data_IF_292783907223
#
_entry.id   IF_292783907223
#
_cell.length_a   1.000
_cell.length_b   1.000
_cell.length_c   1.000
_cell.angle_alpha   90.00
_cell.angle_beta   90.00
_cell.angle_gamma   90.00
#
_symmetry.space_group_name_H-M   'P 1'
#
loop_
_entity.id
_entity.type
_entity.pdbx_description
1 polymer ?
#
# COMPACT_ATOMS: atom_id res chain seq x y z
N UNK A 1 18.78 -29.12 50.89
CA UNK A 1 19.83 -28.47 49.69
C UNK A 1 19.15 -28.38 48.26
N UNK A 2 18.81 -27.09 47.97
CA UNK A 2 19.35 -25.78 47.51
C UNK A 2 20.31 -25.88 46.24
N UNK A 3 20.01 -25.05 44.95
CA UNK A 3 18.85 -24.08 44.44
C UNK A 3 18.79 -24.04 42.96
N UNK A 4 18.19 -22.91 42.60
CA UNK A 4 17.80 -21.87 43.14
C UNK A 4 18.18 -20.81 41.83
N UNK A 5 17.29 -20.70 40.73
CA UNK A 5 18.27 -19.65 39.87
C UNK A 5 16.84 -18.71 39.66
N UNK A 6 16.61 -17.42 40.36
CA UNK A 6 16.08 -16.23 40.00
C UNK A 6 16.07 -15.23 39.10
N UNK A 7 14.72 -15.26 38.32
CA UNK A 7 14.89 -14.49 37.34
C UNK A 7 13.77 -13.36 37.87
N UNK A 8 14.80 -12.11 38.02
CA UNK A 8 14.63 -10.91 38.81
C UNK A 8 13.72 -9.95 37.20
N UNK A 9 12.42 -9.79 37.61
CA UNK A 9 11.66 -9.01 37.54
C UNK A 9 11.88 -7.66 38.15
N UNK A 10 12.14 -6.45 37.18
CA UNK A 10 12.38 -5.39 37.44
C UNK A 10 10.45 -4.83 37.59
N UNK A 11 10.48 -4.78 39.02
CA UNK A 11 9.25 -4.07 39.34
C UNK A 11 9.69 -2.32 38.82
N UNK A 12 7.80 -1.94 38.02
CA UNK A 12 7.83 -0.81 38.61
C UNK A 12 7.94 0.37 39.33
N UNK A 13 8.85 1.19 39.68
CA UNK A 13 8.61 2.09 41.17
C UNK A 13 7.54 2.68 41.34
N UNK A 14 6.67 2.93 41.96
CA UNK A 14 5.74 3.91 42.67
C UNK A 14 6.04 5.13 42.99
N UNK A 15 5.89 5.92 41.85
CA UNK A 15 6.34 7.77 42.52
C UNK A 15 5.35 8.24 43.14
N UNK A 16 5.24 8.23 44.56
CA UNK A 16 4.42 9.55 45.57
C UNK A 16 4.56 10.44 44.92
N UNK A 17 3.51 11.29 43.98
CA UNK A 17 3.35 12.96 44.17
C UNK A 17 2.26 13.52 45.09
N UNK A 18 2.84 14.63 45.74
CA UNK A 18 2.22 15.01 47.00
C UNK A 18 1.04 16.14 46.52
N UNK A 19 0.05 16.24 47.24
CA UNK A 19 -1.13 16.84 47.25
C UNK A 19 -1.57 17.68 46.15
N UNK A 20 -2.50 17.61 44.86
CA UNK A 20 -3.62 18.31 44.34
C UNK A 20 -4.87 17.93 44.58
N UNK A 21 -5.84 18.12 45.13
CA UNK A 21 -7.50 18.54 46.14
C UNK A 21 -8.37 18.40 45.00
N UNK A 22 -8.87 17.58 44.89
CA UNK A 22 -10.48 17.16 44.74
C UNK A 22 -11.06 17.58 43.48
N UNK A 23 -10.77 16.32 42.14
CA UNK A 23 -11.99 16.70 42.14
C UNK A 23 -12.43 14.95 40.72
N UNK A 24 -13.12 14.47 41.20
CA UNK A 24 -13.93 13.02 40.83
C UNK A 24 -13.50 12.19 39.56
N UNK A 25 -12.54 10.91 39.44
CA UNK A 25 -13.21 9.27 38.99
C UNK A 25 -13.14 9.63 37.09
N UNK A 26 -12.25 8.86 36.30
CA UNK A 26 -12.38 8.13 35.79
C UNK A 26 -11.22 7.26 34.82
N UNK A 27 -10.95 6.74 34.99
CA UNK A 27 -9.32 6.32 33.94
C UNK A 27 -10.28 5.72 32.65
N UNK A 28 -9.32 6.51 31.72
CA UNK A 28 -9.86 6.27 29.65
C UNK A 28 -8.81 5.48 29.12
N UNK A 29 -9.75 4.13 28.37
CA UNK A 29 -9.14 3.18 27.68
C UNK A 29 -9.16 4.25 26.12
N UNK A 30 -7.88 3.60 25.64
CA UNK A 30 -6.97 3.83 23.91
C UNK A 30 -7.44 3.40 23.46
N UNK A 31 -8.04 3.77 22.23
CA UNK A 31 -8.79 3.70 21.00
C UNK A 31 -8.28 4.24 19.93
N UNK A 32 -8.98 3.74 18.61
CA UNK A 32 -8.75 4.38 17.06
C UNK A 32 -7.42 4.38 15.99
N UNK A 33 -7.73 3.26 15.46
CA UNK A 33 -6.71 3.53 14.13
C UNK A 33 -6.90 3.85 13.03
N UNK A 34 -8.30 4.94 12.74
CA UNK A 34 -8.67 5.10 11.72
C UNK A 34 -9.74 6.41 11.87
N UNK A 35 -9.36 7.50 13.24
CA UNK A 35 -9.93 8.82 12.85
C UNK A 35 -8.81 9.87 13.24
N UNK A 36 -7.37 9.14 12.16
CA UNK A 36 -6.61 10.11 12.69
C UNK A 36 -5.62 10.72 11.07
N UNK A 37 -6.42 10.50 10.09
CA UNK A 37 -6.20 11.48 8.94
C UNK A 37 -6.84 12.72 8.97
N UNK A 38 -8.18 13.02 9.62
CA UNK A 38 -8.82 14.26 10.12
C UNK A 38 -8.50 14.70 11.67
N UNK A 39 -7.46 15.45 11.91
CA UNK A 39 -6.63 15.67 13.18
C UNK A 39 -6.14 14.88 14.18
N UNK A 40 -5.11 14.35 13.38
CA UNK A 40 -3.93 13.33 14.18
C UNK A 40 -2.43 14.18 14.08
N UNK A 41 -2.02 14.47 15.39
CA UNK A 41 -0.81 15.31 15.39
C UNK A 41 0.32 14.23 15.64
N UNK A 42 1.10 14.27 14.67
CA UNK A 42 2.27 13.17 14.34
C UNK A 42 3.27 14.11 15.34
N UNK A 43 4.11 13.28 16.32
CA UNK A 43 4.78 14.18 17.19
C UNK A 43 6.44 13.33 17.36
N UNK A 44 6.43 12.34 16.43
CA UNK A 44 7.48 11.31 17.06
C UNK A 44 8.48 12.14 15.72
N UNK A 45 9.72 12.46 16.32
CA UNK A 45 10.37 13.15 15.23
C UNK A 45 11.15 12.27 14.20
N UNK A 46 11.28 10.75 13.93
CA UNK A 46 11.71 10.50 13.15
C UNK A 46 10.67 10.51 11.83
N UNK A 47 9.53 10.28 12.39
CA UNK A 47 8.32 10.30 11.74
C UNK A 47 8.10 11.34 11.14
N UNK A 48 7.82 12.97 11.60
CA UNK A 48 8.04 13.58 11.05
C UNK A 48 9.35 14.22 10.37
N UNK A 49 10.00 14.22 10.65
CA UNK A 49 11.78 13.99 9.86
C UNK A 49 11.23 13.04 8.77
N UNK A 50 10.47 12.04 8.90
CA UNK A 50 10.59 11.45 7.34
C UNK A 50 9.74 11.84 6.34
N UNK A 51 8.79 12.56 6.82
CA UNK A 51 7.50 12.94 5.85
C UNK A 51 7.70 13.86 5.68
N UNK A 52 8.42 15.05 6.19
CA UNK A 52 8.84 16.35 5.68
C UNK A 52 7.85 17.19 4.98
N UNK A 53 6.94 17.72 6.28
CA UNK A 53 5.34 18.28 6.13
C UNK A 53 4.52 17.61 4.81
N UNK A 54 5.08 16.73 4.32
CA UNK A 54 3.19 15.97 4.32
C UNK A 54 3.08 14.54 4.92
N UNK A 55 1.78 14.20 4.79
CA UNK A 55 1.30 13.14 5.59
C UNK A 55 2.51 11.79 5.33
N UNK A 56 2.89 11.30 6.10
CA UNK A 56 3.59 10.26 6.81
C UNK A 56 3.32 9.15 6.65
N UNK A 57 2.04 8.49 6.36
CA UNK A 57 1.07 7.38 5.88
C UNK A 57 1.68 6.91 4.27
N UNK A 58 1.11 8.45 3.52
CA UNK A 58 1.00 8.60 2.26
C UNK A 58 3.09 8.12 1.36
N UNK A 59 3.71 9.17 2.57
CA UNK A 59 5.25 9.05 2.13
C UNK A 59 6.12 7.36 2.36
N UNK A 60 5.56 6.64 3.37
CA UNK A 60 5.51 5.88 4.07
C UNK A 60 4.89 4.59 2.51
N UNK A 61 3.94 4.61 2.37
CA UNK A 61 3.67 3.52 1.04
C UNK A 61 3.60 4.17 -0.64
N UNK A 62 4.70 5.34 -0.43
CA UNK A 62 4.99 6.06 -1.61
C UNK A 62 6.57 5.53 -1.77
N UNK A 63 7.00 5.08 -0.92
CA UNK A 63 8.59 4.99 -0.57
C UNK A 63 8.43 3.37 -0.71
N UNK A 64 8.00 2.63 0.54
CA UNK A 64 7.87 1.01 0.00
C UNK A 64 7.27 1.04 -1.81
N UNK A 65 6.45 1.50 -2.17
CA UNK A 65 5.50 1.17 -3.58
C UNK A 65 7.35 1.24 -4.45
N UNK A 66 7.95 2.42 -4.72
CA UNK A 66 8.60 2.82 -5.05
C UNK A 66 9.83 1.66 -4.97
N UNK A 67 10.35 1.69 -3.72
CA UNK A 67 10.98 0.33 -3.70
C UNK A 67 10.47 -1.23 -4.25
N UNK A 68 9.37 -1.48 -4.33
CA UNK A 68 8.76 -2.98 -4.80
C UNK A 68 9.12 -2.82 -6.38
N UNK A 69 8.27 -1.56 -6.93
CA UNK A 69 8.37 -1.92 -8.53
C UNK A 69 9.58 -1.64 -8.99
N UNK A 70 10.73 -0.79 -8.39
CA UNK A 70 12.20 -1.12 -8.82
C UNK A 70 12.79 -2.28 -8.76
N UNK A 71 12.45 -2.92 -7.47
CA UNK A 71 13.04 -4.47 -7.38
C UNK A 71 12.25 -5.34 -7.95
N UNK A 72 10.81 -5.13 -8.60
CA UNK A 72 9.86 -6.19 -10.00
C UNK A 72 10.68 -5.54 -11.39
N UNK A 73 11.07 -4.36 -11.44
CA UNK A 73 11.78 -4.25 -12.90
C UNK A 73 13.05 -4.82 -12.56
N UNK A 74 13.65 -5.04 -11.66
CA UNK A 74 15.06 -6.07 -11.87
C UNK A 74 14.56 -7.91 -11.43
N UNK A 75 13.27 -8.30 -11.61
CA UNK A 75 12.91 -9.47 -11.56
C UNK A 75 12.56 -10.22 -9.97
N UNK A 76 12.44 -9.36 -8.88
CA UNK A 76 11.81 -9.71 -8.04
C UNK A 76 10.38 -9.70 -8.07
N UNK A 77 9.98 -10.83 -8.30
CA UNK A 77 8.62 -11.36 -8.30
C UNK A 77 7.80 -12.13 -7.60
N UNK A 78 6.65 -12.92 -7.59
CA UNK A 78 5.55 -13.27 -6.88
C UNK A 78 4.03 -13.14 -7.39
N UNK A 79 3.29 -13.74 -6.94
CA UNK A 79 2.97 -13.91 -5.41
C UNK A 79 3.72 -15.33 -5.29
N UNK A 80 3.86 -15.81 -3.87
CA UNK A 80 4.65 -15.18 -2.26
C UNK A 80 5.71 -14.15 -2.97
N UNK A 81 5.54 -13.03 -2.35
CA UNK A 81 6.66 -11.90 -2.70
C UNK A 81 8.29 -12.37 -0.86
N UNK A 82 8.85 -12.54 -1.88
CA UNK A 82 10.08 -12.81 -0.96
C UNK A 82 10.50 -11.62 -0.27
N UNK A 83 10.58 -11.79 1.22
CA UNK A 83 10.83 -10.23 1.75
C UNK A 83 12.82 -10.46 1.80
N UNK A 84 12.84 -11.89 1.79
CA UNK A 84 14.48 -12.41 2.13
C UNK A 84 15.15 -11.99 0.55
N UNK A 85 14.48 -12.63 -0.24
CA UNK A 85 15.06 -12.41 -1.63
C UNK A 85 15.17 -10.48 -2.02
N UNK A 86 13.81 -9.61 -1.13
CA UNK A 86 13.81 -8.00 -1.18
C UNK A 86 15.16 -7.97 -0.29
N UNK A 87 15.62 -8.37 0.91
CA UNK A 87 16.94 -7.50 1.46
C UNK A 87 18.32 -7.87 0.87
N UNK A 88 18.27 -9.27 0.16
CA UNK A 88 19.40 -9.40 -0.75
C UNK A 88 19.50 -8.22 -1.78
N UNK A 89 18.43 -8.24 -3.00
CA UNK A 89 18.54 -6.91 -3.61
C UNK A 89 18.98 -5.77 -3.09
N UNK A 90 18.50 -5.05 -1.61
CA UNK A 90 18.66 -3.99 -1.43
C UNK A 90 20.26 -4.07 -0.58
N UNK A 91 21.32 -5.31 -0.66
CA UNK A 91 22.31 -5.36 -0.47
C UNK A 91 22.34 -5.18 1.22
N UNK A 92 21.43 -5.70 2.07
CA UNK A 92 21.19 -5.91 3.30
C UNK A 92 21.91 -6.98 3.84
N UNK A 93 23.25 -7.16 4.64
CA UNK A 93 23.60 -8.52 5.20
C UNK A 93 22.51 -9.03 6.25
N UNK A 94 22.19 -10.26 6.11
CA UNK A 94 21.15 -11.04 6.83
C UNK A 94 21.91 -11.95 7.48
N UNK A 95 21.47 -11.91 9.09
CA UNK A 95 21.95 -13.24 10.08
C UNK A 95 20.93 -14.03 10.59
N UNK A 96 20.68 -15.31 10.17
CA UNK A 96 19.52 -16.22 11.24
C UNK A 96 19.86 -16.55 12.32
N UNK A 97 18.91 -15.75 13.59
CA UNK A 97 19.37 -16.02 14.51
C UNK A 97 17.79 -16.20 15.60
N UNK A 98 17.97 -17.77 16.07
CA UNK A 98 17.61 -18.60 17.20
C UNK A 98 16.79 -17.83 18.58
N UNK A 99 17.98 -17.09 18.87
CA UNK A 99 17.87 -16.67 20.37
C UNK A 99 17.12 -15.35 20.28
N UNK A 100 16.53 -14.53 19.00
CA UNK A 100 16.05 -12.87 19.36
C UNK A 100 14.48 -13.31 19.43
N UNK A 101 13.13 -12.18 19.23
CA UNK A 101 12.44 -12.62 19.31
C UNK A 101 11.51 -12.49 18.12
N UNK A 102 11.72 -11.74 17.37
CA UNK A 102 11.43 -11.80 15.68
C UNK A 102 12.62 -11.57 14.49
N UNK A 103 12.45 -10.23 13.88
CA UNK A 103 13.61 -10.01 13.25
C UNK A 103 14.12 -8.17 13.77
N UNK A 104 15.11 -7.82 13.66
CA UNK A 104 15.35 -6.70 14.06
C UNK A 104 16.80 -5.75 13.04
N UNK A 105 16.58 -4.28 12.46
CA UNK A 105 17.68 -3.64 12.10
C UNK A 105 18.69 -3.90 13.60
N UNK A 106 20.09 -4.50 12.76
CA UNK A 106 21.10 -3.99 14.04
C UNK A 106 22.12 -3.27 13.10
N UNK A 107 22.80 -1.88 13.47
CA UNK A 107 24.25 -0.99 13.22
C UNK A 107 25.57 -1.81 13.39
N UNK A 108 25.77 -2.45 12.38
CA UNK A 108 27.50 -2.69 12.82
C UNK A 108 28.22 -1.09 13.35
N UNK A 109 29.44 -1.59 13.42
CA UNK A 109 30.18 -0.44 13.27
C UNK A 109 30.88 0.53 12.30
N UNK A 110 30.83 -0.02 11.33
CA UNK A 110 31.09 0.50 9.55
C UNK A 110 29.92 1.27 9.26
N UNK A 111 28.78 1.81 10.00
CA UNK A 111 27.31 1.86 9.98
C UNK A 111 26.93 1.15 8.98
N UNK A 112 27.18 0.15 8.43
CA UNK A 112 25.70 -0.93 7.93
C UNK A 112 24.75 -1.32 8.77
N UNK A 113 23.79 -1.00 8.33
CA UNK A 113 22.64 -1.98 8.76
C UNK A 113 22.78 -3.68 8.55
N UNK A 114 22.57 -4.47 9.78
CA UNK A 114 22.51 -6.05 9.48
C UNK A 114 20.79 -6.24 9.85
N UNK A 115 20.35 -7.36 8.92
CA UNK A 115 18.96 -7.66 9.32
C UNK A 115 19.05 -8.82 10.07
N UNK A 116 19.14 -9.04 11.46
CA UNK A 116 18.69 -10.47 12.18
C UNK A 116 17.10 -10.53 12.18
N UNK A 117 17.05 -12.07 12.06
CA UNK A 117 15.63 -12.61 11.88
C UNK A 117 15.72 -13.80 13.06
N UNK A 118 14.57 -14.43 13.56
CA UNK A 118 14.49 -15.46 14.05
C UNK A 118 13.59 -17.07 12.83
N UNK A 119 14.43 -17.61 12.54
CA UNK A 119 13.87 -18.56 11.72
C UNK A 119 13.11 -19.86 12.53
N UNK A 120 12.55 -19.62 13.62
CA UNK A 120 12.16 -20.47 14.24
C UNK A 120 10.29 -19.96 14.29
N UNK A 121 10.26 -18.76 13.85
CA UNK A 121 8.26 -18.52 13.72
C UNK A 121 7.73 -18.97 12.90
N UNK A 122 6.59 -18.85 13.32
CA UNK A 122 5.79 -19.71 12.48
C UNK A 122 6.09 -18.30 10.92
N UNK A 123 5.90 -19.61 9.40
CA UNK A 123 6.07 -18.26 8.41
C UNK A 123 5.29 -17.08 8.12
N UNK A 124 4.37 -16.76 8.38
CA UNK A 124 3.43 -15.72 8.21
C UNK A 124 4.10 -14.42 9.18
N UNK A 125 4.64 -14.75 10.18
CA UNK A 125 5.02 -14.08 11.30
C UNK A 125 6.37 -13.68 10.56
N UNK A 126 7.52 -14.68 10.70
CA UNK A 126 8.31 -14.31 9.47
C UNK A 126 8.64 -13.30 8.62
N UNK A 127 7.93 -13.68 7.82
CA UNK A 127 7.77 -12.66 7.23
C UNK A 127 7.43 -11.61 7.05
N UNK A 128 6.29 -11.52 7.83
CA UNK A 128 5.93 -9.88 8.22
C UNK A 128 6.78 -9.24 8.97
N UNK A 129 7.84 -9.93 10.12
CA UNK A 129 8.99 -9.30 10.54
C UNK A 129 10.06 -8.57 9.82
N UNK A 130 10.35 -9.54 9.02
CA UNK A 130 11.52 -9.15 8.01
C UNK A 130 11.23 -8.46 6.90
N UNK A 131 9.78 -8.07 6.48
CA UNK A 131 9.23 -6.88 5.78
C UNK A 131 9.08 -5.81 6.09
N UNK A 132 8.45 -5.97 7.65
CA UNK A 132 8.55 -4.52 9.14
C UNK A 132 9.82 -3.90 8.95
N UNK A 133 10.86 -4.89 9.19
CA UNK A 133 12.71 -4.72 9.13
C UNK A 133 13.18 -3.64 8.08
N UNK A 134 12.44 -4.31 6.97
CA UNK A 134 12.98 -3.63 5.35
C UNK A 134 12.44 -2.24 4.75
N UNK A 135 10.99 -2.31 5.99
CA UNK A 135 10.28 -0.85 5.73
C UNK A 135 10.67 -0.06 6.99
N UNK A 136 11.36 -0.41 8.16
CA UNK A 136 11.86 0.46 8.97
C UNK A 136 13.55 1.10 8.43
N UNK A 137 14.15 0.24 7.61
CA UNK A 137 14.95 1.11 6.40
C UNK A 137 14.75 1.88 5.96
N UNK A 138 13.85 2.33 5.62
CA UNK A 138 13.10 3.39 4.46
C UNK A 138 13.29 4.71 5.37
N UNK A 139 13.32 4.93 7.19
CA UNK A 139 13.76 6.02 7.65
C UNK A 139 14.85 6.34 7.65
N UNK A 140 15.17 7.64 7.58
CA UNK A 140 16.69 8.37 7.11
C UNK A 140 17.19 8.16 8.18
N UNK A 141 17.27 8.35 9.33
CA UNK A 141 17.33 8.04 10.91
C UNK A 141 17.32 6.66 11.23
N UNK A 142 17.28 5.59 10.89
CA UNK A 142 17.07 4.36 11.10
C UNK A 142 18.75 3.97 11.82
N UNK A 143 19.93 4.27 11.37
CA UNK A 143 21.16 4.11 11.81
C UNK A 143 21.25 4.56 13.80
N UNK A 144 20.52 5.82 13.29
CA UNK A 144 20.84 6.40 14.57
C UNK A 144 19.83 5.94 15.65
N UNK A 145 18.71 5.83 15.61
CA UNK A 145 17.73 5.40 16.25
C UNK A 145 18.29 4.10 16.77
N UNK A 146 18.49 3.27 16.31
CA UNK A 146 18.99 1.83 16.58
C UNK A 146 20.55 1.99 17.35
N UNK A 147 21.25 2.77 17.78
CA UNK A 147 22.26 3.69 18.60
C UNK A 147 21.79 3.53 19.62
N UNK A 148 20.66 4.78 19.20
CA UNK A 148 20.02 5.41 20.69
C UNK A 148 19.25 4.29 21.69
N UNK A 149 18.28 3.41 20.93
CA UNK A 149 17.71 2.28 21.75
C UNK A 149 18.69 1.80 22.41
N UNK A 150 19.99 1.72 22.68
CA UNK A 150 21.32 1.61 23.57
C UNK A 150 21.49 2.02 24.75
N UNK A 151 21.37 3.68 24.24
CA UNK A 151 21.96 4.63 25.26
C UNK A 151 20.92 5.53 26.25
N UNK A 152 19.53 5.96 25.71
CA UNK A 152 18.75 6.43 26.40
C UNK A 152 17.18 6.27 25.88
N UNK A 153 16.11 6.17 26.77
CA UNK A 153 14.86 5.78 26.28
C UNK A 153 14.56 7.00 25.48
N UNK A 154 14.82 7.65 24.32
CA UNK A 154 13.65 8.74 23.72
C UNK A 154 11.90 8.34 24.43
N UNK A 155 10.99 9.48 24.54
CA UNK A 155 10.21 9.13 25.75
C UNK A 155 8.98 7.98 24.65
N UNK A 156 8.86 6.90 25.35
CA UNK A 156 8.61 5.68 24.67
C UNK A 156 6.73 6.30 24.21
N UNK A 157 6.51 7.25 24.84
CA UNK A 157 4.98 7.32 24.63
C UNK A 157 4.61 7.41 22.82
N UNK A 158 5.63 8.02 21.62
CA UNK A 158 4.92 8.15 20.50
C UNK A 158 5.77 6.62 19.25
N UNK A 159 6.12 5.86 20.01
CA UNK A 159 6.79 5.02 19.50
C UNK A 159 6.07 4.38 18.39
N UNK A 160 4.87 4.18 18.74
CA UNK A 160 3.69 3.18 18.22
C UNK A 160 3.30 4.14 17.01
N UNK A 161 3.85 4.84 16.43
CA UNK A 161 3.41 5.91 15.34
C UNK A 161 4.34 5.55 14.64
N UNK A 162 5.52 5.22 14.66
CA UNK A 162 6.44 4.69 13.45
C UNK A 162 6.70 3.45 13.73
N UNK A 163 6.26 2.12 14.26
CA UNK A 163 6.31 0.56 14.48
C UNK A 163 4.77 0.77 13.31
N UNK A 164 3.58 1.87 13.04
CA UNK A 164 2.31 1.63 12.01
C UNK A 164 2.28 2.44 10.68
N UNK A 165 3.52 2.96 10.49
CA UNK A 165 4.65 3.09 9.22
C UNK A 165 4.98 1.83 8.75
N UNK A 166 6.03 1.14 9.83
CA UNK A 166 6.58 0.28 9.26
C UNK A 166 5.86 -0.73 8.88
N UNK A 167 4.22 -1.32 9.55
CA UNK A 167 3.52 -2.05 9.48
C UNK A 167 2.73 -1.78 8.31
N UNK A 168 2.56 -0.85 7.94
CA UNK A 168 1.92 -0.18 5.94
C UNK A 168 2.80 -0.20 5.53
N UNK A 169 4.37 0.09 5.50
CA UNK A 169 5.49 -0.61 4.35
C UNK A 169 5.77 -1.77 4.20
N UNK A 170 5.37 -2.59 5.51
CA UNK A 170 5.59 -3.83 5.03
C UNK A 170 4.42 -4.64 4.49
N UNK A 171 2.98 -4.20 4.79
CA UNK A 171 1.91 -4.87 3.88
C UNK A 171 2.11 -4.21 2.65
N UNK A 172 2.60 -3.08 1.94
CA UNK A 172 3.32 -2.44 0.43
C UNK A 172 4.09 -3.87 -0.51
N UNK A 173 4.88 -3.98 0.97
CA UNK A 173 5.98 -4.88 0.68
C UNK A 173 5.89 -6.43 0.04
N UNK A 174 5.15 -6.93 0.92
CA UNK A 174 4.48 -8.23 1.11
C UNK A 174 3.38 -8.23 -0.20
N UNK A 175 2.42 -7.13 -0.73
CA UNK A 175 1.33 -6.93 -1.35
C UNK A 175 1.56 -5.75 -2.30
N UNK A 176 2.44 -5.90 -3.18
CA UNK A 176 2.57 -4.76 -3.66
C UNK A 176 1.70 -4.11 -5.35
N UNK A 177 1.43 -3.24 -5.24
CA UNK A 177 0.52 -2.91 -6.23
C UNK A 177 0.67 -3.85 -7.53
N UNK A 178 -0.90 -4.07 -7.95
CA UNK A 178 -0.87 -5.26 -9.28
C UNK A 178 -0.56 -7.08 -8.93
N UNK A 179 -0.91 -6.94 -7.86
CA UNK A 179 -1.13 -8.04 -7.33
C UNK A 179 -2.79 -8.25 -7.09
N UNK A 180 -3.47 -7.40 -7.29
CA UNK A 180 -5.06 -7.67 -6.81
C UNK A 180 -5.65 -7.17 -8.37
N UNK A 181 -5.48 -7.69 -9.37
CA UNK A 181 -6.35 -6.87 -10.54
C UNK A 181 -7.52 -7.61 -10.84
N UNK A 182 -7.90 -8.68 -10.38
CA UNK A 182 -9.23 -9.13 -9.69
C UNK A 182 -10.34 -8.09 -9.10
N UNK A 183 -10.02 -7.81 -7.83
CA UNK A 183 -10.29 -7.55 -6.61
C UNK A 183 -10.90 -6.46 -6.67
N UNK A 184 -11.01 -5.33 -7.68
CA UNK A 184 -11.49 -4.04 -7.58
C UNK A 184 -12.81 -4.45 -8.10
N UNK A 185 -13.45 -5.66 -8.55
CA UNK A 185 -14.79 -5.70 -9.19
C UNK A 185 -15.58 -7.12 -8.55
N UNK A 186 -14.70 -7.90 -7.89
CA UNK A 186 -15.27 -9.14 -7.09
C UNK A 186 -16.09 -8.58 -5.87
N UNK A 187 -16.96 -9.43 -5.43
CA UNK A 187 -17.40 -9.20 -4.24
C UNK A 187 -16.76 -9.23 -2.97
N UNK A 188 -16.29 -8.30 -2.36
CA UNK A 188 -15.35 -8.39 -1.11
C UNK A 188 -16.10 -9.52 -0.28
N UNK A 189 -15.18 -10.34 0.10
CA UNK A 189 -15.74 -12.13 1.28
C UNK A 189 -14.47 -11.86 1.96
N UNK A 190 -14.85 -12.76 2.83
CA UNK A 190 -13.94 -13.61 3.41
C UNK A 190 -13.29 -14.59 2.83
N UNK A 191 -14.12 -15.50 2.19
CA UNK A 191 -13.48 -16.51 1.34
C UNK A 191 -12.44 -15.62 0.53
N UNK A 192 -12.64 -14.75 -0.15
CA UNK A 192 -11.91 -14.31 -1.27
C UNK A 192 -10.23 -13.93 -0.57
N UNK A 193 -10.58 -12.82 0.64
CA UNK A 193 -9.58 -12.93 1.82
C UNK A 193 -8.43 -14.40 2.16
N UNK A 194 -9.23 -15.30 2.54
CA UNK A 194 -8.68 -16.38 2.93
C UNK A 194 -7.58 -16.89 1.45
N UNK A 195 -8.24 -17.33 0.26
CA UNK A 195 -7.52 -17.67 -0.60
C UNK A 195 -6.77 -16.78 -0.88
N UNK A 196 -6.51 -15.16 -1.18
CA UNK A 196 -5.61 -14.07 -1.60
C UNK A 196 -4.64 -14.10 -0.34
N UNK A 197 -4.58 -14.39 1.07
CA UNK A 197 -3.62 -14.30 2.02
C UNK A 197 -2.28 -15.76 2.02
N UNK A 198 -3.66 -16.52 1.82
CA UNK A 198 -2.59 -18.12 1.06
C UNK A 198 -1.71 -18.24 -0.29
N UNK A 199 -2.26 -17.06 -1.33
CA UNK A 199 -1.55 -16.76 -2.33
C UNK A 199 -0.36 -15.73 -2.53
N UNK A 200 -0.27 -14.95 -1.15
CA UNK A 200 0.97 -13.83 -0.93
C UNK A 200 1.33 -14.12 -0.06
N UNK A 201 0.99 -15.46 1.00
CA UNK A 201 1.60 -15.76 2.01
C UNK A 201 1.79 -15.13 3.04
N UNK A 202 0.64 -14.60 3.67
CA UNK A 202 0.19 -13.44 4.58
C UNK A 202 -0.84 -13.25 6.05
N UNK A 203 -0.42 -13.10 6.85
CA UNK A 203 -1.45 -13.03 7.69
C UNK A 203 -2.75 -11.91 7.29
N UNK A 204 -3.89 -12.59 7.62
CA UNK A 204 -5.50 -12.38 7.23
C UNK A 204 -5.72 -10.56 7.79
N UNK A 205 -5.11 -10.62 8.38
CA UNK A 205 -5.28 -8.83 8.65
C UNK A 205 -4.28 -8.21 8.17
N UNK A 206 -3.61 -8.61 7.45
CA UNK A 206 -2.48 -7.57 6.49
C UNK A 206 -3.15 -7.74 5.08
N UNK A 207 -4.05 -9.11 4.84
CA UNK A 207 -4.47 -9.27 3.84
C UNK A 207 -6.20 -8.02 3.66
N UNK A 208 -6.85 -8.24 4.29
CA UNK A 208 -7.67 -7.49 4.66
C UNK A 208 -7.44 -5.77 4.89
N UNK A 209 -6.58 -5.51 5.48
CA UNK A 209 -6.24 -3.97 5.59
C UNK A 209 -5.67 -3.75 4.28
N UNK A 210 -5.16 -4.25 3.26
CA UNK A 210 -4.64 -4.04 1.99
C UNK A 210 -5.83 -3.92 1.17
N UNK A 211 -6.76 -5.14 1.29
CA UNK A 211 -7.87 -4.77 0.26
C UNK A 211 -8.95 -3.74 0.55
N UNK A 212 -8.90 -3.18 1.89
CA UNK A 212 -10.01 -2.56 2.13
C UNK A 212 -9.46 -0.90 1.53
N UNK A 213 -8.12 -0.93 1.69
CA UNK A 213 -7.68 0.35 0.83
C UNK A 213 -7.67 0.17 -0.43
N UNK A 214 -7.57 -0.84 -0.64
CA UNK A 214 -8.20 -0.46 -2.58
C UNK A 214 -9.76 -1.32 -2.94
N UNK A 215 -10.43 -0.86 -1.51
CA UNK A 215 -12.12 -1.12 -1.75
C UNK A 215 -13.00 -0.08 -2.27
N UNK A 216 -13.42 -0.30 -2.95
CA UNK A 216 -14.32 0.63 -3.33
C UNK A 216 -16.09 0.57 -2.94
N UNK A 217 -16.65 -0.45 -1.83
CA UNK A 217 -17.43 -0.52 -1.79
C UNK A 217 -17.45 0.36 -0.29
N UNK A 218 -18.06 0.96 0.43
CA UNK A 218 -18.48 1.53 1.78
C UNK A 218 -18.36 0.26 2.53
N UNK A 219 -16.95 -0.04 3.25
CA UNK A 219 -16.64 -1.09 3.59
C UNK A 219 -15.48 -0.93 4.54
N UNK A 220 -15.24 -1.84 5.54
CA UNK A 220 -14.23 -1.80 6.76
C UNK A 220 -13.55 -3.21 7.11
N UNK A 221 -12.59 -3.10 7.38
CA UNK A 221 -11.99 -4.41 8.17
C UNK A 221 -11.85 -3.63 9.15
N UNK A 222 -12.09 -5.29 10.05
CA UNK A 222 -12.28 -4.65 11.69
C UNK A 222 -11.70 -5.97 12.56
N UNK A 223 -11.35 -5.69 13.82
CA UNK A 223 -11.10 -6.91 14.53
C UNK A 223 -11.69 -6.65 16.35
N UNK A 224 -11.97 -7.48 16.57
CA UNK A 224 -13.05 -7.25 17.93
C UNK A 224 -12.48 -8.45 18.80
N UNK A 225 -12.61 -8.57 20.04
CA UNK A 225 -12.35 -9.48 20.58
C UNK A 225 -13.00 -9.69 22.07
N UNK A 226 -13.05 -10.57 23.09
CA UNK A 226 -14.33 -10.65 24.22
C UNK A 226 -13.01 -10.29 25.47
N UNK A 227 -14.25 -8.99 26.29
CA UNK A 227 -13.17 -8.62 26.92
C UNK A 227 -14.35 -9.16 28.40
N UNK A 228 -13.70 -8.67 29.61
CA UNK A 228 -14.09 -9.29 31.02
C UNK A 228 -15.16 -9.47 31.22
N UNK A 229 -16.36 -8.31 30.82
CA UNK A 229 -17.26 -8.36 30.76
C UNK A 229 -18.47 -9.14 29.80
N UNK A 230 -17.62 -10.07 29.21
CA UNK A 230 -18.42 -11.27 28.62
C UNK A 230 -18.61 -11.15 27.29
N UNK A 231 -18.48 -9.72 26.49
CA UNK A 231 -18.33 -9.51 25.36
C UNK A 231 -17.79 -9.39 24.37
N UNK A 232 -18.28 -9.03 23.10
CA UNK A 232 -16.78 -8.78 21.74
C UNK A 232 -17.34 -7.01 21.93
N UNK A 233 -16.02 -6.89 21.77
CA UNK A 233 -15.44 -5.03 21.71
C UNK A 233 -15.00 -5.15 20.54
N UNK A 234 -15.13 -3.82 19.76
CA UNK A 234 -14.62 -3.46 18.21
C UNK A 234 -13.04 -3.11 18.64
N UNK A 235 -11.98 -3.98 18.91
CA UNK A 235 -10.57 -3.19 19.36
C UNK A 235 -10.33 -2.62 18.18
N UNK A 236 -10.60 -2.48 16.99
CA UNK A 236 -10.56 -1.45 15.90
C UNK A 236 -10.99 -1.58 14.73
N UNK A 237 -11.10 -0.91 13.34
CA UNK A 237 -11.67 -0.81 12.57
C UNK A 237 -11.10 0.19 11.26
N UNK A 238 -11.03 0.13 10.17
CA UNK A 238 -10.30 0.39 9.14
C UNK A 238 -11.22 0.92 7.94
N UNK A 239 -11.72 1.59 7.89
CA UNK A 239 -12.30 2.29 6.89
C UNK A 239 -11.74 2.12 5.28
N UNK A 240 -12.54 1.92 4.10
CA UNK A 240 -12.43 2.30 3.09
C UNK A 240 -11.96 3.47 2.60
N UNK A 241 -11.00 4.05 1.97
CA UNK A 241 -10.33 5.59 1.78
C UNK A 241 -11.95 6.24 1.25
N UNK A 242 -11.96 7.41 2.07
CA UNK A 242 -13.34 8.77 1.43
C UNK A 242 -14.65 8.18 2.43
N UNK A 243 -14.73 6.95 3.55
CA UNK A 243 -15.72 6.68 3.65
C UNK A 243 -15.51 6.71 5.58
N UNK A 244 -16.65 7.17 6.46
CA UNK A 244 -16.31 6.74 7.57
C UNK A 244 -17.23 5.76 8.11
N UNK A 245 -16.53 4.89 8.98
CA UNK A 245 -17.53 3.75 9.20
C UNK A 245 -18.38 3.64 10.29
N UNK A 246 -19.50 3.88 10.29
CA UNK A 246 -20.91 4.02 11.16
C UNK A 246 -20.19 3.05 12.41
N UNK A 247 -19.60 2.13 12.31
CA UNK A 247 -18.77 1.41 13.51
C UNK A 247 -17.75 2.01 13.61
N UNK A 248 -17.79 1.86 15.38
CA UNK A 248 -16.71 2.60 16.28
C UNK A 248 -15.74 2.00 17.09
N UNK A 249 -14.23 1.87 17.50
CA UNK A 249 -13.33 1.47 18.24
C UNK A 249 -14.26 1.79 19.80
N UNK A 250 -13.79 0.76 20.41
CA UNK A 250 -14.92 0.11 21.47
C UNK A 250 -16.22 -0.21 21.69
N UNK A 251 -16.78 -0.29 20.70
CA UNK A 251 -18.00 -0.05 20.82
C UNK A 251 -18.53 -1.59 20.64
N UNK A 252 -19.36 -1.94 21.79
CA UNK A 252 -19.76 -3.28 22.05
C UNK A 252 -20.48 -3.86 20.67
N UNK A 253 -20.43 -5.22 20.44
CA UNK A 253 -21.05 -6.12 19.36
C UNK A 253 -22.06 -6.66 20.29
N UNK A 254 -23.14 -6.21 19.81
CA UNK A 254 -24.51 -6.88 19.60
C UNK A 254 -24.50 -8.76 20.45
N UNK A 255 -25.19 -8.79 21.52
CA UNK A 255 -25.48 -10.06 21.86
C UNK A 255 -26.04 -11.21 20.70
N UNK A 256 -25.52 -12.38 20.01
CA UNK A 256 -25.76 -12.87 19.20
C UNK A 256 -25.38 -12.54 17.67
N UNK A 257 -24.46 -11.47 17.56
CA UNK A 257 -23.85 -11.56 16.71
C UNK A 257 -23.23 -12.70 16.02
N UNK A 258 -23.52 -12.56 14.51
CA UNK A 258 -22.09 -13.69 13.91
C UNK A 258 -20.93 -13.82 14.10
N UNK A 259 -20.14 -12.92 15.11
CA UNK A 259 -19.12 -12.96 15.17
C UNK A 259 -18.87 -14.00 16.50
N UNK A 260 -19.89 -14.35 17.42
CA UNK A 260 -20.13 -15.06 18.34
C UNK A 260 -19.80 -17.12 17.25
N UNK A 261 -20.04 -16.75 16.12
CA UNK A 261 -19.56 -18.18 15.52
C UNK A 261 -18.33 -18.45 15.44
N UNK A 262 -17.72 -17.39 15.12
CA UNK A 262 -15.99 -17.56 14.63
C UNK A 262 -15.58 -17.81 15.75
N UNK A 263 -15.79 -18.70 17.00
CA UNK A 263 -15.57 -18.92 18.31
C UNK A 263 -14.30 -20.12 17.75
N UNK A 264 -13.56 -20.37 16.85
CA UNK A 264 -12.54 -21.04 16.88
C UNK A 264 -11.20 -20.42 15.78
N UNK A 265 -10.06 -20.86 16.02
CA UNK A 265 -9.28 -20.34 14.60
C UNK A 265 -9.34 -20.81 13.24
N UNK A 266 -9.30 -20.46 12.39
CA UNK A 266 -9.60 -20.36 10.80
C UNK A 266 -11.30 -20.73 11.04
N UNK A 267 -12.65 -20.34 12.22
CA UNK A 267 -13.73 -20.56 11.37
C UNK A 267 -13.99 -19.26 10.62
N UNK A 268 -14.79 -19.48 10.10
CA UNK A 268 -15.44 -17.91 9.30
C UNK A 268 -17.08 -18.41 9.28
N UNK A 269 -17.11 -17.01 9.40
CA UNK A 269 -19.03 -16.93 9.47
C UNK A 269 -19.71 -15.29 9.27
N UNK A 270 -21.01 -15.38 8.54
CA UNK A 270 -21.07 -14.77 7.51
C UNK A 270 -22.64 -14.15 7.75
N UNK A 271 -23.01 -13.03 7.88
CA UNK A 271 -24.63 -12.74 8.34
C UNK A 271 -24.77 -10.97 7.89
N UNK A 272 -25.81 -11.20 7.51
CA UNK A 272 -26.36 -9.59 7.12
C UNK A 272 -27.40 -8.95 8.51
N UNK A 273 -26.46 -7.76 9.30
CA UNK A 273 -27.52 -7.63 10.88
C UNK A 273 -27.44 -6.16 11.57
N UNK A 274 -27.81 -5.77 12.47
CA UNK A 274 -27.80 -4.59 12.61
C UNK A 274 -27.04 -4.16 14.16
N UNK A 275 -25.77 -3.22 13.94
CA UNK A 275 -25.18 -3.08 15.01
C UNK A 275 -25.52 -1.25 15.30
N UNK A 276 -26.09 -1.32 16.66
CA UNK A 276 -26.83 -0.21 17.03
C UNK A 276 -27.90 0.12 16.05
N UNK A 277 -27.59 1.34 15.55
CA UNK A 277 -28.74 1.94 14.62
C UNK A 277 -28.20 1.53 13.28
N UNK A 278 -27.09 0.52 12.52
CA UNK A 278 -26.44 0.77 11.44
C UNK A 278 -26.66 -0.98 10.96
N UNK A 279 -27.41 -0.86 9.79
CA UNK A 279 -27.54 -2.28 9.14
C UNK A 279 -26.13 -2.37 8.23
N UNK A 280 -25.44 -3.73 9.15
CA UNK A 280 -24.25 -4.44 8.38
C UNK A 280 -24.47 -5.86 7.66
N UNK A 281 -23.53 -5.60 7.09
CA UNK A 281 -22.95 -7.45 6.67
C UNK A 281 -21.86 -7.80 6.92
N UNK A 282 -21.40 -8.29 7.76
CA UNK A 282 -20.76 -9.10 8.71
C UNK A 282 -20.30 -10.08 8.33
N UNK A 283 -18.71 -10.40 7.45
CA UNK A 283 -17.87 -11.10 7.12
C UNK A 283 -16.43 -11.44 7.92
N UNK A 284 -16.23 -12.40 8.85
CA UNK A 284 -15.29 -12.51 9.56
C UNK A 284 -14.81 -14.50 10.06
N UNK A 285 -13.66 -14.23 10.69
CA UNK A 285 -12.64 -15.65 10.98
C UNK A 285 -12.71 -14.95 12.34
N UNK A 286 -12.31 -16.09 12.70
CA UNK A 286 -11.62 -16.30 14.16
C UNK A 286 -9.90 -16.57 13.84
N UNK A 287 -9.18 -15.70 14.96
CA UNK A 287 -8.11 -15.67 15.09
C UNK A 287 -7.56 -15.99 16.35
N UNK A 288 -6.49 -16.83 16.07
CA UNK A 288 -5.41 -16.82 17.77
C UNK A 288 -5.82 -15.43 18.54
N UNK A 289 -6.26 -15.93 20.02
CA UNK A 289 -6.63 -15.07 21.35
C UNK A 289 -5.18 -14.12 21.28
N UNK A 290 -5.58 -12.68 21.88
CA UNK A 290 -4.79 -12.03 22.56
C UNK A 290 -3.88 -13.30 23.40
N UNK A 291 -2.32 -12.39 23.92
CA UNK A 291 -1.58 -13.29 24.34
C UNK A 291 -2.43 -13.26 26.40
N UNK A 292 -2.17 -14.10 27.22
CA UNK A 292 -3.24 -14.27 27.92
C UNK A 292 -5.14 -14.66 27.96
N UNK A 293 -5.23 -14.32 26.66
CA UNK A 293 -6.39 -14.56 26.39
C UNK A 293 -6.91 -16.45 25.65
N UNK A 294 -8.33 -16.87 26.50
CA UNK A 294 -8.32 -18.14 25.95
C UNK A 294 -9.37 -18.11 25.16
N UNK A 295 -9.83 -16.92 24.44
CA UNK A 295 -11.12 -16.74 23.51
C UNK A 295 -10.17 -16.09 22.25
N UNK A 296 -10.86 -16.59 20.98
CA UNK A 296 -10.63 -16.25 19.96
C UNK A 296 -10.53 -15.35 19.78
N UNK A 297 -10.24 -13.80 19.31
CA UNK A 297 -10.16 -12.54 18.68
C UNK A 297 -10.69 -12.74 16.94
N UNK A 298 -11.66 -11.95 16.37
CA UNK A 298 -12.88 -12.31 15.26
C UNK A 298 -12.23 -11.27 14.39
N UNK A 299 -11.62 -11.45 13.53
CA UNK A 299 -11.32 -10.00 12.21
C UNK A 299 -12.25 -10.48 11.04
N UNK A 300 -12.51 -9.24 10.47
CA UNK A 300 -13.64 -9.50 8.99
C UNK A 300 -13.51 -8.28 8.62
N UNK A 301 -14.32 -8.27 7.56
CA UNK A 301 -15.22 -7.10 6.36
C UNK A 301 -16.66 -6.35 7.03
N UNK A 302 -16.55 -5.59 7.44
CA UNK A 302 -17.97 -4.49 7.34
C UNK A 302 -18.40 -4.28 6.35
N UNK A 303 -19.36 -4.84 5.55
CA UNK A 303 -20.15 -3.60 4.05
C UNK A 303 -21.08 -3.01 4.54
N UNK A 304 -21.43 -1.47 4.37
CA UNK A 304 -22.63 -1.22 4.50
C UNK A 304 -23.99 -1.61 3.63
N UNK A 305 -24.80 -1.98 4.35
CA UNK A 305 -25.94 -2.40 3.27
C UNK A 305 -26.31 -1.28 2.99
N UNK A 306 -26.32 0.13 2.70
CA UNK A 306 -26.72 0.93 1.68
C UNK A 306 -25.63 1.20 0.02
N UNK A 307 -26.33 0.83 -0.55
CA UNK A 307 -25.57 0.53 -2.33
C UNK A 307 -25.45 1.92 -2.77
N UNK A 308 -24.68 3.02 -2.02
CA UNK A 308 -23.92 4.00 -2.51
C UNK A 308 -22.78 3.23 -2.93
N UNK A 309 -22.62 2.88 -4.20
CA UNK A 309 -20.90 2.86 -5.07
C UNK A 309 -20.29 4.08 -4.73
N UNK A 310 -19.42 4.51 -4.22
CA UNK A 310 -18.26 5.71 -4.40
C UNK A 310 -18.46 6.15 -5.59
N UNK A 311 -18.90 7.50 -6.02
CA UNK A 311 -19.15 8.18 -6.88
C UNK A 311 -17.49 8.32 -7.61
N UNK A 312 -16.57 8.03 -7.15
CA UNK A 312 -15.25 8.00 -8.02
C UNK A 312 -15.56 7.38 -9.26
N UNK A 313 -14.36 8.26 -10.16
CA UNK A 313 -14.19 8.15 -11.63
C UNK A 313 -13.95 6.32 -11.54
N UNK A 314 -14.42 6.04 -12.81
CA UNK A 314 -14.10 4.60 -13.19
C UNK A 314 -13.06 4.28 -14.27
N UNK A 315 -11.91 3.57 -14.26
CA UNK A 315 -11.11 3.81 -15.50
C UNK A 315 -12.18 2.73 -16.57
N UNK A 316 -12.29 3.53 -17.52
CA UNK A 316 -13.30 3.02 -18.59
C UNK A 316 -12.18 2.76 -20.01
N UNK A 317 -12.30 1.19 -19.74
CA UNK A 317 -12.31 0.22 -20.78
C UNK A 317 -12.89 0.27 -22.47
N UNK A 318 -12.22 1.09 -23.55
CA UNK A 318 -13.38 0.98 -24.43
C UNK A 318 -12.71 0.24 -25.45
N UNK A 319 -13.74 0.03 -26.92
CA UNK A 319 -12.84 -0.72 -28.05
C UNK A 319 -12.90 0.90 -28.90
N UNK A 320 -11.88 1.31 -29.49
CA UNK A 320 -11.75 2.49 -30.04
C UNK A 320 -10.15 3.09 -30.32
N UNK A 321 -9.76 3.86 -30.85
CA UNK A 321 -8.52 4.54 -31.50
C UNK A 321 -8.72 5.36 -30.06
N UNK A 322 -6.67 5.78 -29.15
CA UNK A 322 -6.88 6.29 -28.34
C UNK A 322 -6.49 7.91 -29.37
N UNK A 323 -6.06 7.65 -30.36
CA UNK A 323 -5.75 8.94 -31.43
C UNK A 323 -6.70 9.97 -31.72
N UNK A 324 -7.94 9.18 -31.58
CA UNK A 324 -9.59 10.02 -31.29
C UNK A 324 -9.86 9.76 -30.26
N UNK A 325 -9.78 10.83 -29.25
CA UNK A 325 -10.06 11.02 -27.69
C UNK A 325 -11.39 11.37 -27.92
N UNK A 326 -12.63 10.65 -27.22
CA UNK A 326 -14.02 10.81 -27.39
C UNK A 326 -14.24 11.50 -26.00
N UNK A 327 -15.23 12.40 -25.74
CA UNK A 327 -15.38 13.37 -24.83
C UNK A 327 -15.46 14.67 -24.95
N UNK A 328 -15.90 15.68 -24.01
CA UNK A 328 -15.96 17.18 -24.06
C UNK A 328 -14.72 17.71 -23.40
N UNK A 329 -14.16 19.05 -23.58
CA UNK A 329 -12.91 19.40 -23.15
C UNK A 329 -11.77 18.83 -22.71
N UNK A 330 -10.75 19.15 -22.58
CA UNK A 330 -8.92 19.51 -22.92
C UNK A 330 -8.96 17.96 -23.26
N UNK A 331 -7.82 17.08 -23.85
CA UNK A 331 -7.57 15.61 -23.46
C UNK A 331 -5.96 15.38 -23.87
N UNK A 332 -5.55 14.83 -22.87
CA UNK A 332 -4.27 14.28 -22.56
C UNK A 332 -4.20 12.56 -23.25
N UNK A 333 -3.45 12.70 -24.20
CA UNK A 333 -3.29 11.43 -24.69
C UNK A 333 -1.87 10.55 -24.35
N UNK A 334 -1.90 9.98 -23.70
CA UNK A 334 -0.78 9.40 -23.07
C UNK A 334 -0.27 8.02 -23.84
N UNK A 335 0.89 7.77 -24.07
CA UNK A 335 1.69 6.47 -24.30
C UNK A 335 2.97 6.27 -24.03
N UNK A 336 3.80 5.08 -24.00
CA UNK A 336 4.82 4.70 -23.42
C UNK A 336 5.57 5.06 -24.52
N UNK A 337 6.93 5.17 -24.13
CA UNK A 337 7.96 5.79 -25.39
C UNK A 337 9.10 5.13 -25.03
N UNK A 338 10.56 4.51 -25.36
CA UNK A 338 11.64 4.27 -25.17
C UNK A 338 12.68 4.81 -24.72
N UNK A 339 13.47 4.68 -23.66
CA UNK A 339 14.60 5.98 -23.52
C UNK A 339 15.98 5.84 -24.34
N UNK A 340 15.09 5.92 -25.49
CA UNK A 340 16.23 6.15 -27.04
C UNK A 340 16.20 7.24 -27.22
N UNK A 341 17.14 7.74 -27.92
CA UNK A 341 16.77 9.49 -28.75
C UNK A 341 16.87 8.77 -30.33
N UNK A 342 17.00 7.28 -30.52
CA UNK A 342 16.40 6.56 -31.87
C UNK A 342 14.92 6.88 -32.50
N UNK A 343 14.93 7.17 -33.78
CA UNK A 343 13.35 6.94 -34.34
C UNK A 343 12.78 5.62 -34.12
N UNK A 344 11.91 5.59 -32.96
CA UNK A 344 10.96 4.41 -33.13
C UNK A 344 9.87 3.96 -34.06
N UNK A 345 10.69 2.47 -34.98
CA UNK A 345 9.79 2.51 -35.87
C UNK A 345 8.85 0.98 -35.56
N UNK A 346 8.10 1.08 -36.73
CA UNK A 346 7.31 0.10 -36.47
C UNK A 346 5.45 -0.03 -36.54
N UNK A 347 4.33 -0.89 -36.32
CA UNK A 347 3.26 -0.60 -36.53
C UNK A 347 2.36 -0.02 -34.94
N UNK A 348 3.27 -0.11 -34.46
CA UNK A 348 2.63 -0.01 -32.34
C UNK A 348 2.07 1.68 -32.79
N UNK A 349 1.99 2.21 -31.10
CA UNK A 349 0.94 3.20 -31.41
C UNK A 349 2.16 4.42 -31.29
N UNK A 350 2.97 4.15 -30.92
CA UNK A 350 3.56 5.56 -30.53
C UNK A 350 4.22 5.80 -32.34
N UNK A 351 4.18 4.75 -33.08
CA UNK A 351 4.70 5.23 -34.60
C UNK A 351 3.56 6.16 -35.64
N UNK A 352 2.18 5.48 -34.47
CA UNK A 352 0.81 5.52 -35.28
C UNK A 352 0.97 7.57 -35.00
N UNK A 353 1.18 7.46 -33.63
CA UNK A 353 1.00 9.44 -33.09
C UNK A 353 2.22 10.06 -34.03
N UNK A 354 3.22 9.45 -34.17
CA UNK A 354 4.49 10.03 -35.10
C UNK A 354 3.47 10.60 -36.54
N UNK A 355 3.13 9.38 -36.78
CA UNK A 355 2.41 9.85 -38.06
C UNK A 355 1.17 10.78 -38.06
N UNK A 356 0.59 10.83 -37.04
CA UNK A 356 -1.06 11.59 -37.16
C UNK A 356 -0.55 12.77 -36.54
N UNK A 357 0.52 13.23 -35.74
CA UNK A 357 0.56 14.17 -34.68
C UNK A 357 2.33 14.78 -35.12
N UNK A 358 2.48 14.94 -36.25
CA UNK A 358 4.49 15.21 -36.38
C UNK A 358 4.61 16.63 -35.28
N UNK A 359 4.02 17.45 -35.49
CA UNK A 359 4.23 18.25 -34.20
C UNK A 359 4.91 17.69 -33.04
N UNK A 360 4.29 16.81 -32.28
CA UNK A 360 4.64 16.28 -31.35
C UNK A 360 6.19 15.20 -31.47
N UNK A 361 6.53 14.84 -32.45
CA UNK A 361 7.68 13.83 -32.57
C UNK A 361 9.00 14.82 -33.02
N UNK A 362 8.51 16.09 -33.54
CA UNK A 362 9.52 17.52 -33.80
C UNK A 362 9.63 17.62 -32.61
N UNK A 363 9.13 18.23 -31.32
CA UNK A 363 9.39 18.37 -30.22
C UNK A 363 10.06 17.28 -29.71
N UNK A 364 9.85 16.25 -29.46
CA UNK A 364 10.79 15.23 -28.48
C UNK A 364 11.94 15.19 -29.64
N UNK A 365 11.81 15.16 -30.93
CA UNK A 365 13.44 15.10 -31.85
C UNK A 365 14.35 16.56 -31.10
N UNK A 366 14.20 17.47 -30.94
CA UNK A 366 14.40 18.77 -30.42
C UNK A 366 15.14 18.69 -29.08
N UNK A 367 14.29 18.25 -28.37
CA UNK A 367 14.76 17.43 -27.07
C UNK A 367 15.58 16.79 -26.35
N UNK A 368 15.57 15.67 -27.48
CA UNK A 368 16.24 14.72 -27.28
C UNK A 368 17.42 14.41 -28.37
N UNK A 369 17.21 13.99 -29.65
CA UNK A 369 18.18 13.70 -30.75
C UNK A 369 18.52 14.92 -31.14
N UNK A 370 18.57 16.29 -31.27
CA UNK A 370 18.91 17.26 -31.60
C UNK A 370 20.20 17.81 -30.57
N UNK A 371 19.57 17.53 -29.51
CA UNK A 371 20.80 17.56 -28.07
C UNK A 371 21.67 17.03 -28.18
N UNK A 372 21.43 15.53 -28.90
CA UNK A 372 22.07 14.60 -28.37
C UNK A 372 22.01 13.99 -27.04
N UNK A 373 20.92 14.12 -26.46
CA UNK A 373 20.32 13.67 -25.14
C UNK A 373 19.72 12.22 -25.47
N UNK A 374 20.12 11.63 -24.84
CA UNK A 374 19.04 9.91 -24.53
C UNK A 374 17.75 10.35 -23.55
N UNK A 375 16.48 10.32 -23.96
CA UNK A 375 15.56 10.66 -22.74
C UNK A 375 15.80 9.43 -21.58
N UNK A 376 15.62 10.53 -20.25
CA UNK A 376 15.68 9.39 -19.16
C UNK A 376 14.18 8.88 -18.76
N UNK A 377 14.15 7.37 -18.25
CA UNK A 377 13.36 6.92 -17.71
C UNK A 377 12.53 7.58 -16.53
N UNK A 378 11.05 8.14 -17.08
CA UNK A 378 10.39 8.73 -16.10
C UNK A 378 10.58 10.13 -16.14
N UNK A 379 10.76 10.34 -17.57
CA UNK A 379 10.38 11.56 -18.19
C UNK A 379 9.07 11.60 -18.95
N UNK A 380 8.30 13.06 -18.94
CA UNK A 380 7.26 13.07 -19.86
C UNK A 380 7.51 14.47 -20.81
N UNK A 381 7.27 14.01 -21.91
CA UNK A 381 7.69 15.08 -22.79
C UNK A 381 5.77 15.48 -23.63
N UNK A 382 5.46 16.85 -23.05
CA UNK A 382 4.58 17.17 -23.34
C UNK A 382 4.47 18.23 -24.91
N UNK A 383 3.11 17.89 -25.95
CA UNK A 383 3.06 18.39 -26.80
C UNK A 383 1.65 18.87 -27.22
N UNK A 384 1.33 20.05 -26.66
CA UNK A 384 -0.06 20.51 -27.29
C UNK A 384 -0.25 20.68 -28.72
N UNK A 385 -1.37 20.07 -29.44
CA UNK A 385 -1.83 19.71 -30.46
C UNK A 385 -2.98 20.45 -30.68
N UNK A 386 -3.37 21.48 -31.79
CA UNK A 386 -4.67 22.08 -32.13
C UNK A 386 -5.69 21.31 -31.89
N UNK A 387 -6.60 22.25 -31.25
CA UNK A 387 -8.20 21.33 -31.07
C UNK A 387 -8.56 20.59 -29.68
N UNK A 388 -7.57 21.45 -28.67
CA UNK A 388 -7.78 20.54 -27.25
C UNK A 388 -7.04 19.26 -26.69
N UNK A 389 -5.79 18.80 -27.38
CA UNK A 389 -5.46 17.53 -27.58
C UNK A 389 -4.33 17.82 -27.06
N UNK A 390 -3.33 17.50 -26.05
CA UNK A 390 -2.10 17.13 -25.58
C UNK A 390 -1.58 15.83 -25.58
N UNK A 391 -0.44 15.66 -26.67
CA UNK A 391 0.09 14.49 -26.88
C UNK A 391 1.36 14.67 -25.76
N UNK A 392 1.13 13.07 -24.79
CA UNK A 392 2.48 12.40 -23.36
C UNK A 392 2.74 11.60 -23.88
N UNK A 393 4.44 11.74 -24.14
CA UNK A 393 5.29 10.30 -24.26
C UNK A 393 5.99 10.11 -23.15
N UNK A 394 5.10 9.79 -22.38
CA UNK A 394 6.13 8.60 -21.18
C UNK A 394 7.44 7.85 -21.62
N UNK A 395 8.67 8.32 -20.92
CA UNK A 395 9.66 7.26 -21.25
C UNK A 395 9.68 6.92 -19.93
N UNK A 396 9.36 5.24 -20.03
CA UNK A 396 8.98 4.23 -18.98
C UNK A 396 9.25 2.77 -20.33
N UNK A 397 10.21 2.67 -20.95
CA UNK A 397 10.69 1.49 -21.44
C UNK A 397 12.14 1.64 -22.16
N UNK A 398 13.09 0.42 -21.48
CA UNK A 398 14.36 0.67 -21.65
C UNK A 398 14.49 -0.44 -22.95
N UNK A 399 14.97 0.54 -24.12
CA UNK A 399 14.97 0.20 -25.48
C UNK A 399 14.34 -0.18 -25.98
N UNK A 400 14.55 -0.80 -27.45
CA UNK A 400 13.60 -1.10 -28.35
C UNK A 400 14.10 -2.71 -28.94
N UNK A 401 12.92 -3.14 -29.35
CA UNK A 401 12.71 -4.29 -30.27
C UNK A 401 12.80 -5.79 -29.33
N UNK A 402 12.60 -7.07 -29.48
CA UNK A 402 12.41 -8.24 -29.25
C UNK A 402 13.49 -8.25 -27.53
N UNK A 403 12.70 -8.86 -27.11
CA UNK A 403 13.39 -8.98 -25.61
C UNK A 403 13.19 -10.68 -24.55
N UNK A 404 13.83 -11.01 -24.18
CA UNK A 404 13.44 -12.43 -23.42
C UNK A 404 12.99 -11.62 -21.59
N UNK A 405 13.96 -10.60 -21.51
CA UNK A 405 13.43 -9.91 -20.52
C UNK A 405 12.22 -8.84 -20.44
N UNK A 406 11.39 -8.15 -19.27
CA UNK A 406 10.86 -7.33 -19.07
C UNK A 406 11.28 -6.18 -19.85
N UNK A 407 11.02 -4.83 -20.86
CA UNK A 407 11.17 -3.94 -21.00
C UNK A 407 10.71 -2.32 -20.54
N UNK A 408 9.72 -2.83 -19.86
CA UNK A 408 9.01 -1.43 -19.45
C UNK A 408 9.34 -1.81 -18.21
N UNK A 409 9.48 -0.25 -17.46
CA UNK A 409 10.17 -0.47 -16.06
C UNK A 409 9.02 0.81 -15.01
N UNK A 410 7.98 -0.02 -14.62
CA UNK A 410 7.08 0.10 -13.45
C UNK A 410 7.10 1.83 -12.34
N UNK A 411 8.79 1.52 -11.99
CA UNK A 411 9.12 2.90 -11.30
C UNK A 411 9.06 4.10 -12.47
N UNK A 412 9.76 4.11 -13.52
CA UNK A 412 9.38 4.88 -14.15
C UNK A 412 8.10 5.32 -14.79
N UNK A 413 7.27 4.12 -15.01
CA UNK A 413 6.40 4.40 -15.27
C UNK A 413 4.80 5.03 -14.55
N UNK A 414 5.11 4.66 -13.15
CA UNK A 414 4.42 5.46 -11.92
C UNK A 414 4.98 7.12 -11.69
N UNK A 415 6.18 7.17 -12.23
CA UNK A 415 6.57 8.47 -11.88
C UNK A 415 5.88 9.73 -13.05
N UNK A 416 6.15 8.76 -14.59
CA UNK A 416 5.55 9.38 -15.65
C UNK A 416 3.85 9.68 -15.26
N UNK A 417 3.01 8.94 -14.64
CA UNK A 417 1.57 8.84 -14.36
C UNK A 417 1.72 9.72 -13.23
N UNK A 418 2.31 9.72 -12.87
CA UNK A 418 2.39 11.07 -11.48
C UNK A 418 2.45 12.42 -11.78
N UNK A 419 3.32 12.94 -12.75
CA UNK A 419 3.49 13.91 -13.52
C UNK A 419 2.48 13.67 -14.73
N UNK A 420 2.13 13.00 -15.35
CA UNK A 420 0.54 13.11 -16.26
C UNK A 420 -0.70 13.68 -15.15
N UNK A 421 -0.78 12.89 -14.16
CA UNK A 421 -1.64 13.68 -12.57
C UNK A 421 -1.61 14.96 -12.75
N UNK A 422 -0.72 15.49 -12.57
CA UNK A 422 -0.40 17.10 -12.43
C UNK A 422 -0.90 18.03 -13.03
N UNK A 423 -0.29 17.40 -14.30
CA UNK A 423 -0.79 18.13 -15.99
C UNK A 423 -2.22 18.02 -16.52
N UNK A 424 -2.86 16.51 -15.88
CA UNK A 424 -4.11 16.95 -16.45
C UNK A 424 -5.09 17.29 -15.75
N UNK A 425 -4.53 17.49 -14.55
CA UNK A 425 -5.10 18.48 -13.38
C UNK A 425 -5.02 19.90 -13.82
N UNK A 426 -3.62 20.24 -13.61
CA UNK A 426 -3.72 21.80 -14.39
C UNK A 426 -4.66 21.89 -15.49
N UNK A 427 -4.70 21.19 -16.92
CA UNK A 427 -5.00 21.42 -17.56
C UNK A 427 -6.19 21.23 -17.99
N UNK A 428 -7.34 20.66 -16.63
CA UNK A 428 -8.66 20.08 -16.65
C UNK A 428 -9.03 18.96 -16.88
N UNK A 429 -7.82 18.46 -17.53
CA UNK A 429 -8.18 17.41 -19.07
C UNK A 429 -8.34 16.12 -18.55
N UNK A 430 -9.17 15.41 -19.30
CA UNK A 430 -9.17 14.02 -18.66
C UNK A 430 -8.39 12.95 -19.81
N UNK A 431 -7.97 11.81 -19.26
CA UNK A 431 -6.82 11.17 -19.97
C UNK A 431 -6.52 9.89 -20.62
N UNK A 432 -5.91 9.98 -21.59
CA UNK A 432 -6.66 8.75 -22.80
C UNK A 432 -5.55 7.81 -23.16
N UNK A 433 -5.27 6.66 -23.41
CA UNK A 433 -4.38 5.97 -23.63
C UNK A 433 -4.68 4.72 -24.14
N UNK A 434 -3.65 3.78 -25.07
CA UNK A 434 -4.00 2.52 -25.52
C UNK A 434 -3.48 1.55 -23.98
N UNK A 435 -4.27 0.50 -24.86
CA UNK A 435 -3.37 -0.79 -23.11
C UNK A 435 -1.42 -0.53 -23.52
N UNK A 436 -1.31 0.00 -22.46
CA UNK A 436 0.42 0.00 -22.42
C UNK A 436 1.45 -0.73 -22.02
N UNK A 437 2.41 -1.20 -22.04
CA UNK A 437 2.90 -2.13 -21.37
C UNK A 437 3.18 -3.42 -22.14
N UNK A 438 1.95 -4.03 -22.78
CA UNK A 438 1.81 -5.74 -22.67
C UNK A 438 2.59 -5.80 -24.06
N UNK A 439 2.52 -5.23 -24.72
CA UNK A 439 3.50 -5.75 -26.01
C UNK A 439 4.81 -5.75 -25.79
N UNK A 440 5.68 -4.89 -26.95
CA UNK A 440 7.33 -4.91 -26.63
C UNK A 440 8.02 -5.28 -25.53
N UNK A 441 7.24 -4.18 -24.53
CA UNK A 441 7.61 -4.10 -23.03
C UNK A 441 7.61 -5.43 -21.92
N UNK A 442 6.75 -6.05 -22.64
CA UNK A 442 6.34 -7.49 -21.95
C UNK A 442 5.83 -7.60 -20.44
N UNK A 443 5.60 -6.30 -20.49
CA UNK A 443 4.98 -5.94 -18.46
C UNK A 443 3.38 -6.69 -18.92
N UNK A 444 2.92 -6.90 -17.38
CA UNK A 444 1.79 -7.76 -17.02
C UNK A 444 0.42 -6.38 -16.64
N UNK A 445 -0.04 -6.49 -17.79
CA UNK A 445 -1.69 -5.59 -17.82
C UNK A 445 -1.81 -5.29 -16.28
N UNK A 446 -1.87 -5.93 -15.87
CA UNK A 446 -2.64 -5.86 -14.84
C UNK A 446 -1.75 -5.34 -13.41
N UNK A 447 -0.39 -5.12 -13.62
CA UNK A 447 0.43 -4.43 -12.49
C UNK A 447 -0.01 -2.92 -13.28
N UNK A 448 0.03 -2.52 -14.42
CA UNK A 448 -0.24 -1.65 -15.38
C UNK A 448 -1.46 -0.76 -14.92
N UNK A 449 -2.38 -1.62 -15.15
CA UNK A 449 -3.62 -1.21 -14.98
C UNK A 449 -4.08 -1.08 -14.02
N UNK A 450 -3.37 -1.46 -12.30
CA UNK A 450 -3.46 -1.13 -10.85
C UNK A 450 -2.70 0.22 -10.77
N UNK A 451 -1.34 0.66 -11.61
CA UNK A 451 -0.71 1.93 -11.62
C UNK A 451 -1.40 3.22 -11.79
N UNK A 452 -2.56 2.86 -13.44
CA UNK A 452 -2.86 3.70 -13.76
C UNK A 452 -3.99 4.32 -13.12
N UNK A 453 -4.83 3.35 -11.84
CA UNK A 453 -5.83 3.17 -11.17
C UNK A 453 -5.37 4.14 -10.52
N UNK A 454 -4.75 3.57 -9.02
CA UNK A 454 -4.43 4.49 -8.23
C UNK A 454 -3.30 5.69 -8.44
N UNK A 455 -2.66 5.99 -9.55
CA UNK A 455 -1.86 7.41 -10.41
C UNK A 455 -3.30 8.56 -10.66
N UNK A 456 -4.31 8.10 -10.91
CA UNK A 456 -4.98 8.72 -12.27
C UNK A 456 -6.29 8.89 -11.46
N UNK A 457 -6.60 7.51 -11.17
CA UNK A 457 -8.54 7.68 -11.28
C UNK A 457 -8.98 7.66 -9.65
N UNK A 458 -7.94 6.74 -8.89
CA UNK A 458 -8.39 7.12 -7.27
C UNK A 458 -8.20 8.50 -7.06
N UNK A 459 -7.07 9.45 -7.53
CA UNK A 459 -6.63 10.81 -7.42
C UNK A 459 -7.67 11.49 -8.29
N UNK A 460 -8.65 11.43 -8.73
CA UNK A 460 -9.28 12.27 -9.24
C UNK A 460 -9.38 12.82 -10.50
N UNK A 461 -8.55 12.08 -11.85
CA UNK A 461 -8.01 12.23 -12.90
C UNK A 461 -9.10 11.00 -13.73
N UNK A 462 -10.22 11.23 -14.39
CA UNK A 462 -10.87 10.31 -14.96
C UNK A 462 -9.75 9.71 -16.26
N UNK A 463 -10.05 8.75 -16.64
CA UNK A 463 -8.85 7.75 -17.63
C UNK A 463 -9.66 6.86 -18.23
N UNK A 464 -9.84 6.96 -19.49
CA UNK A 464 -10.02 6.13 -20.82
C UNK A 464 -9.01 5.30 -21.46
N UNK A 465 -9.03 3.83 -21.33
CA UNK A 465 -8.11 2.77 -21.93
C UNK A 465 -8.62 2.31 -23.20
N UNK A 466 -8.11 2.29 -24.47
CA UNK A 466 -8.23 1.86 -25.40
C UNK A 466 -7.75 0.64 -25.96
N UNK A 467 -8.75 -0.10 -26.52
CA UNK A 467 -8.54 -1.36 -27.49
C UNK A 467 -9.10 -1.04 -28.70
N UNK A 468 -7.59 -1.77 -30.17
CA UNK A 468 -8.48 -1.22 -30.99
C UNK A 468 -9.98 -2.36 -31.48
N UNK A 469 -10.59 -1.97 -32.66
CA UNK A 469 -11.78 -2.74 -32.99
C UNK A 469 -10.84 -3.91 -33.49
N UNK A 470 -11.51 -5.50 -32.97
CA UNK A 470 -10.70 -6.62 -34.06
C UNK A 470 -11.44 -7.10 -34.66
#
# INVERSE_FOLDING_TARGET
MKGGADWGLVTGHRLHCPNATKLSRNPAPFSTWTLMARQFQWTNESVVAFADQKDPVEVMEGKARALALKAMDDGWDGPPFDPLALAQWLRIPIEARGDIPDARMVPMHDGTLVLEYNPMRPRGRLRFSIAHEIAHSLFPDCAAEVRNRGATPAPAADNWQLEVLCNIGAAELLMPLGSFPNFAGTQLSISAVMELRRRFDVSVEACLIRIIKLARAQSAAFCASKHADGHYHVDYVIPAPGWSSPISTGQRVPAGSVIEEANAIGYTAVRSETWGANAVHVECVGLSPYPGAVTPRVVGILLAQSTLKRSGSELVEVSGDALSPRGKGPKLVAHVVPNTPKMWGGGGFAAKVRRSFPDAWEQFKRETIDRHRAPVLGEVFLTPIDGDITIAHMVAQHGIGPSATQRLRYAALAQCLAEIRERATALGATVHMPRIGTGHGGASWDVVKELIKDELVDKGVPTTVYSLPT
#
